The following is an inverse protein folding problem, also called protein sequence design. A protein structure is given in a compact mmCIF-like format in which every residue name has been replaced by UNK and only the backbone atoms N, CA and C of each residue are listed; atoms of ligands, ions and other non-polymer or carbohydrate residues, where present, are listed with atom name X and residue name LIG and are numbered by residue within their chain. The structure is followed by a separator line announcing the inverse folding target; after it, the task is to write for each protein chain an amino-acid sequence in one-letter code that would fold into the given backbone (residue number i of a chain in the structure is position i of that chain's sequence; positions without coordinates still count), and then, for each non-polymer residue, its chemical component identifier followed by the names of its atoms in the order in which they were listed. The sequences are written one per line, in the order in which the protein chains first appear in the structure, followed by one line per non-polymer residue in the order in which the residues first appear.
data_IF_722919600456
#
_entry.id   IF_722919600456
#
_cell.length_a   1.000
_cell.length_b   1.000
_cell.length_c   1.000
_cell.angle_alpha   90.00
_cell.angle_beta   90.00
_cell.angle_gamma   90.00
#
_symmetry.space_group_name_H-M   'P 1'
#
loop_
_entity.id
_entity.type
_entity.pdbx_description
1 polymer ?
#
# COMPACT_ATOMS: atom_id res chain seq x y z
N UNK A 1 4.39 2.15 -28.59
CA UNK A 1 4.76 2.97 -27.46
C UNK A 1 3.84 2.44 -26.07
N UNK A 2 2.56 1.81 -26.62
CA UNK A 2 1.65 1.44 -25.89
C UNK A 2 1.83 0.03 -24.47
N UNK A 3 2.62 -1.04 -25.17
CA UNK A 3 3.19 -1.76 -24.73
C UNK A 3 3.91 -1.60 -23.00
N UNK A 4 4.68 -0.41 -23.82
CA UNK A 4 5.66 0.37 -22.37
C UNK A 4 4.92 0.53 -21.12
N UNK A 5 3.56 1.37 -21.22
CA UNK A 5 3.14 1.72 -20.03
C UNK A 5 2.30 0.60 -19.09
N UNK A 6 1.74 -0.30 -19.77
CA UNK A 6 1.31 -2.11 -19.17
C UNK A 6 2.27 -2.51 -18.62
N UNK A 7 3.57 -2.44 -19.12
CA UNK A 7 4.84 -3.15 -18.26
C UNK A 7 4.93 -2.07 -17.14
N UNK A 8 5.35 -1.09 -17.09
CA UNK A 8 5.67 -0.31 -16.25
C UNK A 8 4.56 -0.23 -15.10
N UNK A 9 3.15 -0.44 -15.23
CA UNK A 9 2.14 -0.48 -14.22
C UNK A 9 2.68 -1.98 -13.51
N UNK A 10 2.53 -2.84 -14.32
CA UNK A 10 2.92 -4.14 -13.74
C UNK A 10 3.97 -4.14 -13.40
N UNK A 11 5.43 -3.17 -12.78
CA UNK A 11 6.61 -3.50 -12.81
C UNK A 11 6.14 -2.87 -11.40
N UNK A 12 5.29 -1.89 -11.18
CA UNK A 12 5.65 -1.02 -10.37
C UNK A 12 4.37 -2.04 -9.22
N UNK A 13 3.21 -2.64 -10.01
CA UNK A 13 2.71 -3.99 -8.98
C UNK A 13 3.66 -4.94 -7.87
N UNK A 14 4.91 -4.78 -8.81
CA UNK A 14 5.50 -6.25 -8.48
C UNK A 14 6.45 -5.50 -7.52
N UNK A 15 7.28 -4.29 -7.92
CA UNK A 15 8.32 -3.78 -6.93
C UNK A 15 7.30 -3.30 -5.49
N UNK A 16 6.61 -2.79 -5.51
CA UNK A 16 6.04 -2.42 -4.15
C UNK A 16 5.43 -3.14 -3.66
N UNK A 17 4.85 -4.51 -4.06
CA UNK A 17 4.07 -5.66 -3.27
C UNK A 17 5.26 -6.44 -2.44
N UNK A 18 6.06 -6.44 -3.19
CA UNK A 18 7.64 -7.05 -3.33
C UNK A 18 8.17 -6.46 -1.71
N UNK A 19 8.21 -4.94 -2.20
CA UNK A 19 9.05 -4.68 -1.31
C UNK A 19 8.48 -4.17 0.06
N UNK A 20 6.45 -4.36 0.25
CA UNK A 20 5.73 -3.99 0.92
C UNK A 20 6.42 -5.36 1.69
N UNK A 21 5.98 -6.29 1.30
CA UNK A 21 6.24 -7.76 1.75
C UNK A 21 7.62 -8.20 2.83
N UNK A 22 8.95 -7.50 1.93
CA UNK A 22 9.93 -8.05 2.19
C UNK A 22 9.86 -6.85 3.72
N UNK A 23 9.63 -5.25 3.76
CA UNK A 23 9.64 -4.63 5.13
C UNK A 23 8.80 -4.76 5.80
N UNK A 24 8.00 -5.84 5.73
CA UNK A 24 6.76 -6.53 6.40
C UNK A 24 7.58 -7.63 7.60
N UNK A 25 8.65 -7.96 7.20
CA UNK A 25 9.40 -9.39 7.10
C UNK A 25 10.52 -9.23 8.42
N UNK A 26 10.59 -10.03 9.54
CA UNK A 26 11.47 -9.83 10.22
C UNK A 26 13.22 -9.96 9.74
N UNK A 27 14.22 -9.27 10.40
CA UNK A 27 15.44 -8.93 9.77
C UNK A 27 16.12 -10.54 9.32
N UNK A 28 15.90 -11.14 10.06
CA UNK A 28 16.71 -12.57 9.69
C UNK A 28 16.04 -13.27 8.76
N UNK A 29 15.04 -12.91 8.37
CA UNK A 29 14.05 -14.00 7.28
C UNK A 29 14.72 -13.05 6.01
N UNK A 30 14.69 -11.91 6.01
CA UNK A 30 15.55 -10.96 4.45
C UNK A 30 16.82 -11.11 4.56
N UNK A 31 17.61 -11.37 5.52
CA UNK A 31 19.33 -11.76 5.15
C UNK A 31 19.02 -13.04 4.18
N UNK A 32 18.42 -14.07 4.40
CA UNK A 32 18.13 -15.37 3.40
C UNK A 32 17.90 -15.03 2.39
N UNK A 33 18.06 -15.51 1.46
CA UNK A 33 17.82 -16.06 0.14
C UNK A 33 16.57 -16.40 -0.30
N UNK A 34 16.26 -17.58 0.26
CA UNK A 34 14.99 -17.82 0.09
C UNK A 34 13.62 -17.09 0.30
N UNK A 35 13.19 -15.60 1.38
CA UNK A 35 12.55 -15.60 1.76
C UNK A 35 12.19 -14.51 0.77
N UNK A 36 13.40 -13.41 0.52
CA UNK A 36 13.46 -12.43 -1.15
C UNK A 36 12.85 -13.02 -2.37
N UNK A 37 13.04 -14.13 -2.47
CA UNK A 37 12.76 -14.89 -3.77
C UNK A 37 11.17 -15.67 -3.67
N UNK A 38 10.65 -15.89 -2.69
CA UNK A 38 9.56 -16.25 -2.37
C UNK A 38 8.69 -14.79 -2.55
N UNK A 39 8.85 -14.06 -2.03
CA UNK A 39 8.39 -12.47 -2.38
C UNK A 39 8.14 -11.56 -3.54
N UNK A 40 9.55 -12.18 -4.11
CA UNK A 40 9.63 -11.24 -5.74
C UNK A 40 8.67 -12.35 -6.42
N UNK A 41 8.87 -13.74 -6.33
CA UNK A 41 7.77 -14.90 -6.83
C UNK A 41 6.22 -14.06 -6.40
N UNK A 42 5.93 -14.28 -5.92
CA UNK A 42 4.67 -13.68 -5.23
C UNK A 42 4.05 -12.46 -6.02
N UNK A 43 4.70 -11.34 -5.61
CA UNK A 43 4.43 -10.27 -6.41
C UNK A 43 4.25 -10.40 -7.81
N UNK A 44 5.30 -11.45 -8.50
CA UNK A 44 5.57 -11.52 -9.80
C UNK A 44 3.72 -11.95 -10.38
N UNK A 45 3.68 -12.60 -9.43
CA UNK A 45 2.29 -13.14 -9.57
C UNK A 45 1.24 -12.50 -9.72
N UNK A 46 1.05 -11.74 -8.45
CA UNK A 46 0.00 -10.53 -8.54
C UNK A 46 0.26 -9.40 -9.96
N UNK A 47 1.26 -9.31 -10.27
CA UNK A 47 1.51 -8.29 -11.49
C UNK A 47 0.95 -9.10 -12.40
N UNK A 48 1.17 -10.41 -13.01
CA UNK A 48 1.44 -11.11 -14.39
C UNK A 48 -0.40 -11.16 -14.08
N UNK A 49 -1.02 -11.30 -13.04
CA UNK A 49 -2.35 -11.66 -12.97
C UNK A 49 -3.37 -10.18 -12.06
N UNK A 50 -2.86 -8.87 -12.21
CA UNK A 50 -3.78 -8.09 -11.09
C UNK A 50 -5.25 -8.33 -11.08
N UNK A 51 -5.73 -8.94 -12.03
CA UNK A 51 -7.39 -9.35 -11.41
C UNK A 51 -7.52 -10.86 -10.25
N UNK A 52 -6.97 -11.32 -10.13
CA UNK A 52 -6.26 -12.58 -9.50
C UNK A 52 -6.46 -12.17 -7.66
N UNK A 53 -6.94 -13.26 -7.58
CA UNK A 53 -6.39 -13.38 -5.95
C UNK A 53 -4.91 -12.92 -5.38
N UNK A 54 -4.35 -13.17 -6.24
CA UNK A 54 -2.65 -12.74 -5.89
C UNK A 54 -2.80 -11.73 -5.45
N UNK A 55 -2.95 -10.56 -6.11
CA UNK A 55 -3.02 -8.90 -5.49
C UNK A 55 -3.70 -8.85 -3.69
N UNK A 56 -4.93 -9.58 -3.54
CA UNK A 56 -5.53 -9.58 -2.40
C UNK A 56 -4.17 -10.19 -1.39
N UNK A 57 -4.08 -11.75 -1.66
CA UNK A 57 -3.34 -12.38 -1.02
C UNK A 57 -1.99 -11.71 -0.20
N UNK A 58 -1.27 -11.16 -1.68
CA UNK A 58 0.26 -10.52 -1.29
C UNK A 58 -0.08 -9.35 0.29
N UNK A 59 -1.26 -8.73 -0.19
CA UNK A 59 -1.61 -7.83 0.88
C UNK A 59 -1.64 -8.29 2.20
N UNK A 60 -2.21 -9.45 2.10
CA UNK A 60 -3.19 -10.25 3.56
C UNK A 60 -1.86 -10.81 4.26
N UNK A 61 -0.73 -11.32 3.06
CA UNK A 61 -0.05 -12.09 4.21
C UNK A 61 1.25 -11.01 4.57
N UNK A 62 1.17 -9.97 3.60
CA UNK A 62 2.03 -8.70 4.03
C UNK A 62 1.89 -8.06 5.51
N UNK A 63 0.31 -7.80 6.05
CA UNK A 63 -0.14 -7.33 7.10
C UNK A 63 -0.08 -8.35 8.45
N UNK A 64 -0.07 -9.81 7.48
CA UNK A 64 0.18 -10.82 8.98
C UNK A 64 1.41 -10.95 9.23
N UNK A 65 2.53 -10.86 8.00
CA UNK A 65 3.87 -11.15 8.27
C UNK A 65 4.52 -9.84 9.68
N UNK A 66 3.97 -8.85 9.24
CA UNK A 66 4.01 -7.40 9.61
C UNK A 66 3.55 -7.73 11.59
N UNK A 67 2.01 -7.80 11.69
CA UNK A 67 1.70 -8.59 12.94
C UNK A 67 2.55 -9.65 13.68
N UNK A 68 3.16 -10.63 12.86
CA UNK A 68 3.67 -11.58 13.44
C UNK A 68 4.96 -10.67 14.08
N UNK A 69 5.74 -9.98 13.08
CA UNK A 69 7.04 -9.09 13.55
C UNK A 69 6.64 -8.78 14.80
N UNK A 70 6.08 -8.26 14.95
CA UNK A 70 5.29 -6.82 16.16
C UNK A 70 5.40 -7.88 17.27
N UNK A 71 4.40 -8.89 16.96
CA UNK A 71 3.28 -9.82 18.29
C UNK A 71 4.76 -10.64 18.47
N UNK A 72 4.95 -11.48 18.14
CA UNK A 72 5.39 -12.76 18.17
C UNK A 72 7.10 -12.83 18.44
N UNK A 73 7.78 -11.70 17.29
CA UNK A 73 9.19 -11.92 17.02
C UNK A 73 9.57 -10.12 18.07
N UNK A 74 8.68 -9.65 19.45
CA UNK A 74 8.71 -9.00 19.88
C UNK A 74 9.49 -7.08 19.23
N UNK A 75 9.75 -7.52 18.15
CA UNK A 75 9.96 -6.38 17.78
C UNK A 75 8.72 -4.80 17.74
N UNK A 76 9.45 -3.74 18.63
CA UNK A 76 8.76 -2.47 18.27
C UNK A 76 7.82 -2.10 17.43
N UNK A 77 6.68 -2.04 17.46
CA UNK A 77 5.44 -1.27 16.57
C UNK A 77 6.36 -0.09 15.92
N UNK A 78 6.93 0.24 14.51
CA UNK A 78 7.39 1.14 14.18
C UNK A 78 6.42 2.34 13.37
N UNK A 79 5.98 3.15 13.50
CA UNK A 79 4.72 4.03 12.82
C UNK A 79 5.05 4.36 11.41
N UNK A 80 6.63 4.36 11.00
CA UNK A 80 7.27 4.79 10.31
C UNK A 80 7.25 3.79 9.40
N UNK A 81 7.44 2.20 9.91
CA UNK A 81 7.24 1.53 8.93
C UNK A 81 6.09 0.78 8.51
N UNK A 82 4.71 1.06 9.24
CA UNK A 82 3.79 0.82 9.32
C UNK A 82 3.20 1.63 8.29
N UNK A 83 3.56 3.35 8.24
CA UNK A 83 2.92 3.88 6.80
C UNK A 83 3.72 3.54 5.62
N UNK A 84 5.20 3.07 5.52
CA UNK A 84 5.88 2.56 4.62
C UNK A 84 4.79 1.30 3.92
N UNK A 85 4.78 0.24 4.82
CA UNK A 85 4.01 -0.52 4.18
C UNK A 85 2.85 -0.45 4.13
N UNK A 86 2.12 0.41 4.31
CA UNK A 86 0.27 1.00 4.01
C UNK A 86 0.17 1.83 2.59
N UNK A 87 1.40 2.64 2.61
CA UNK A 87 2.09 3.64 1.02
C UNK A 87 2.40 2.28 0.24
N UNK A 88 2.98 1.46 0.53
CA UNK A 88 3.41 0.25 -0.78
C UNK A 88 2.05 0.02 -1.02
N UNK A 89 1.42 -0.66 -0.27
CA UNK A 89 0.19 -1.74 0.11
C UNK A 89 -0.84 -1.06 -1.07
N UNK A 90 -1.05 0.62 -0.30
CA UNK A 90 -1.82 1.02 -1.65
C UNK A 90 -1.72 1.68 -2.69
N UNK A 91 -0.24 1.58 -3.05
CA UNK A 91 0.24 2.15 -4.52
C UNK A 91 0.21 0.90 -5.32
N UNK A 92 0.19 0.04 -4.54
CA UNK A 92 0.57 -1.98 -5.34
C UNK A 92 -0.97 -2.18 -5.73
N UNK A 93 -2.01 -2.09 -4.76
CA UNK A 93 -3.65 -2.23 -4.77
C UNK A 93 -3.83 -1.26 -6.13
N UNK A 94 -3.91 0.16 -6.24
CA UNK A 94 -4.11 1.47 -6.73
C UNK A 94 -3.61 0.18 -8.49
N UNK A 95 -2.14 0.33 -8.49
CA UNK A 95 -1.72 0.24 -9.57
C UNK A 95 -2.54 -1.33 -10.12
N UNK A 96 -2.26 -2.05 -9.18
CA UNK A 96 -3.23 -3.64 -9.75
C UNK A 96 -4.52 -3.22 -10.45
N UNK A 97 -5.15 -2.40 -9.82
CA UNK A 97 -6.82 -2.04 -10.08
C UNK A 97 -6.70 -1.41 -11.41
N UNK A 98 -5.54 -0.23 -11.48
CA UNK A 98 -5.00 0.13 -13.11
C UNK A 98 -4.89 -1.03 -14.04
N UNK A 99 -4.00 -1.48 -13.48
CA UNK A 99 -3.46 -2.81 -14.86
C UNK A 99 -4.80 -3.55 -15.46
N UNK A 100 -5.66 -4.26 -14.32
CA UNK A 100 -6.39 -4.95 -14.21
C UNK A 100 -7.37 -4.53 -15.72
N UNK A 101 -7.80 -3.28 -15.68
CA UNK A 101 -8.79 -2.85 -16.47
C UNK A 101 -7.99 -2.52 -18.31
N UNK A 102 -6.74 -2.45 -18.26
CA UNK A 102 -6.18 -2.25 -19.85
C UNK A 102 -5.45 -3.54 -19.68
N UNK A 103 -6.12 -3.97 -21.26
CA UNK A 103 -5.08 -4.60 -22.26
C UNK A 103 -3.97 -4.51 -22.68
N UNK A 104 -3.29 -5.53 -22.46
CA UNK A 104 -1.48 -5.79 -22.70
C UNK A 104 -1.10 -4.30 -23.88
N UNK A 105 -1.58 -4.15 -24.91
CA UNK A 105 -1.80 -3.32 -26.30
C UNK A 105 -2.09 -2.11 -26.04
N UNK A 106 -3.44 -1.49 -24.64
CA UNK A 106 -3.51 -0.39 -24.59
C UNK A 106 -2.29 0.65 -24.59
N UNK A 107 -3.23 1.96 -24.88
CA UNK A 107 -2.24 3.15 -24.54
C UNK A 107 -3.37 3.43 -23.66
N UNK A 108 -3.09 4.49 -22.63
CA UNK A 108 -3.88 5.06 -21.26
C UNK A 108 -3.32 6.15 -21.93
N UNK A 109 -4.86 6.86 -21.69
CA UNK A 109 -5.10 8.51 -21.72
C UNK A 109 -4.37 9.19 -20.91
N UNK A 110 -3.24 10.20 -21.02
CA UNK A 110 -2.46 11.14 -20.51
C UNK A 110 -3.49 11.77 -18.76
N UNK A 111 -4.87 12.12 -18.89
CA UNK A 111 -5.59 12.55 -18.36
C UNK A 111 -6.09 11.27 -17.34
N UNK A 112 -6.40 10.32 -17.63
CA UNK A 112 -6.73 9.73 -16.63
C UNK A 112 -5.28 8.82 -15.93
N UNK A 113 -4.44 8.69 -16.28
CA UNK A 113 -2.94 8.69 -16.16
C UNK A 113 -2.93 9.65 -14.84
N UNK A 114 -2.95 10.84 -15.27
CA UNK A 114 -3.10 11.73 -14.37
C UNK A 114 -3.92 12.43 -12.81
N UNK A 115 -4.83 11.93 -13.26
CA UNK A 115 -6.08 12.35 -12.30
C UNK A 115 -6.28 10.78 -11.45
N UNK A 116 -5.80 10.02 -11.54
CA UNK A 116 -5.77 8.37 -11.07
C UNK A 116 -3.76 8.70 -9.93
N UNK A 117 -3.09 9.01 -10.59
CA UNK A 117 -2.03 9.71 -9.61
C UNK A 117 -2.12 10.84 -8.42
N UNK A 118 -2.81 11.55 -9.26
CA UNK A 118 -3.48 12.24 -7.97
C UNK A 118 -4.54 12.38 -7.04
N UNK A 119 -5.06 11.40 -7.37
CA UNK A 119 -5.84 10.53 -6.25
C UNK A 119 -4.73 10.00 -4.90
N UNK A 120 -4.16 8.92 -5.77
CA UNK A 120 -2.99 8.18 -5.19
C UNK A 120 -2.26 9.34 -4.25
N UNK A 121 -1.99 10.04 -5.11
CA UNK A 121 -1.19 11.20 -3.97
C UNK A 121 -1.52 11.81 -2.90
N UNK A 122 -2.78 12.29 -3.04
CA UNK A 122 -4.12 12.55 -2.18
C UNK A 122 -3.92 11.97 -0.87
N UNK A 123 -4.49 10.82 -1.69
CA UNK A 123 -4.59 10.05 -0.45
C UNK A 123 -3.41 9.50 0.40
N UNK A 124 -2.21 9.46 -0.18
CA UNK A 124 -0.78 9.13 0.77
C UNK A 124 -0.64 10.33 1.48
N UNK A 125 -0.91 11.75 0.81
CA UNK A 125 -0.64 12.84 1.71
C UNK A 125 -1.32 12.94 2.85
N UNK A 126 -2.94 12.52 2.99
CA UNK A 126 -3.69 12.39 3.88
C UNK A 126 -3.31 11.48 4.74
N UNK A 127 -2.76 10.60 4.47
CA UNK A 127 -2.15 9.45 5.40
C UNK A 127 -1.16 10.04 5.99
N UNK A 128 -0.29 10.75 5.87
CA UNK A 128 0.56 11.45 6.29
C UNK A 128 0.32 12.38 7.12
N UNK A 129 -0.78 13.54 6.47
CA UNK A 129 -1.24 14.29 7.60
C UNK A 129 -1.56 14.04 8.95
N UNK A 130 -2.57 12.82 8.35
CA UNK A 130 -2.89 12.24 9.64
C UNK A 130 -1.84 11.42 10.72
N UNK A 131 -1.05 11.02 9.92
CA UNK A 131 -0.36 10.25 10.94
C UNK A 131 0.95 10.94 12.11
N UNK A 132 1.40 11.97 11.78
CA UNK A 132 2.14 12.70 11.67
C UNK A 132 1.93 13.52 12.80
N UNK A 133 0.98 14.04 13.57
CA UNK A 133 -0.03 14.19 14.73
C UNK A 133 0.19 13.78 16.13
N UNK A 134 -0.10 11.88 15.40
CA UNK A 134 -0.15 10.96 15.96
C UNK A 134 1.13 10.48 16.76
N UNK A 135 2.22 10.52 15.45
CA UNK A 135 3.72 9.74 15.90
C UNK A 135 4.64 11.17 16.57
N UNK A 136 4.22 12.57 16.40
CA UNK A 136 4.46 13.50 17.24
C UNK A 136 3.84 13.30 18.60
N UNK A 137 2.43 13.52 19.03
CA UNK A 137 2.04 13.70 20.08
C UNK A 137 2.47 11.94 20.98
N UNK A 138 2.26 10.90 20.22
CA UNK A 138 3.00 9.39 20.85
C UNK A 138 4.38 10.00 21.46
N UNK A 139 4.83 10.69 20.76
CA UNK A 139 6.52 10.62 21.28
C UNK A 139 6.66 11.62 22.47
N UNK A 140 5.85 12.85 22.77
CA UNK A 140 5.72 13.44 23.62
C UNK A 140 4.86 13.05 24.65
N UNK A 141 3.99 12.32 25.11
CA UNK A 141 3.20 11.64 26.10
C UNK A 141 3.48 9.94 26.02
N UNK A 142 3.85 9.99 27.24
CA UNK A 142 3.54 8.14 27.50
C UNK A 142 2.98 7.44 27.98
N UNK A 143 1.33 8.31 27.48
CA UNK A 143 0.13 7.93 28.14
C UNK A 143 -1.00 8.46 27.21
N UNK A 144 -1.09 8.24 25.40
CA UNK A 144 -2.22 7.94 24.73
C UNK A 144 -2.70 6.74 24.24
N UNK A 145 -3.83 6.18 25.38
CA UNK A 145 -4.10 5.27 25.09
C UNK A 145 -3.86 4.78 23.38
N UNK A 146 -3.13 3.17 22.85
CA UNK A 146 -3.22 3.23 21.93
C UNK A 146 -4.63 2.66 20.72
N UNK A 147 -5.48 2.68 21.69
CA UNK A 147 -7.26 2.66 21.54
C UNK A 147 -7.28 4.67 20.63
N UNK A 148 -7.08 5.22 20.94
CA UNK A 148 -7.30 6.61 20.42
C UNK A 148 -6.78 6.71 19.24
N UNK A 149 -5.27 6.37 19.08
CA UNK A 149 -4.38 6.21 17.83
C UNK A 149 -4.87 5.40 16.79
N UNK A 150 -6.13 4.05 17.39
CA UNK A 150 -6.04 3.10 15.87
C UNK A 150 -7.52 3.96 15.98
N UNK A 151 -8.46 4.66 16.78
CA UNK A 151 -9.59 5.33 16.28
C UNK A 151 -9.45 6.22 15.77
N UNK A 152 -8.56 7.10 15.30
CA UNK A 152 -8.16 8.71 14.85
C UNK A 152 -7.59 7.95 13.38
N UNK A 153 -6.51 6.71 13.52
CA UNK A 153 -6.21 6.32 11.92
C UNK A 153 -7.10 5.91 11.46
N UNK A 154 -7.97 5.17 11.90
CA UNK A 154 -9.24 4.16 11.20
C UNK A 154 -10.51 5.58 10.54
N UNK A 155 -10.68 6.18 11.62
CA UNK A 155 -11.35 7.40 11.28
C UNK A 155 -11.23 8.31 10.21
N UNK A 156 -9.87 9.00 10.30
CA UNK A 156 -9.22 9.34 9.06
C UNK A 156 -9.31 8.82 7.64
N UNK A 157 -9.10 7.06 8.13
CA UNK A 157 -8.54 7.04 6.80
C UNK A 157 -10.36 6.80 6.05
N UNK A 158 -11.32 6.45 6.89
CA UNK A 158 -12.84 6.11 6.44
C UNK A 158 -13.33 7.68 5.94
N UNK A 159 -12.40 9.00 6.77
CA UNK A 159 -13.34 9.78 6.29
C UNK A 159 -12.46 10.54 4.78
N UNK A 160 -10.99 10.16 4.81
CA UNK A 160 -10.69 10.61 3.11
C UNK A 160 -11.37 8.88 2.19
N UNK A 161 -11.59 7.79 2.26
CA UNK A 161 -12.39 7.02 2.09
C UNK A 161 -13.74 7.62 1.08
N UNK A 162 -14.39 8.29 1.85
CA UNK A 162 -15.62 9.40 1.88
C UNK A 162 -15.71 10.37 0.99
N UNK A 163 -14.53 11.05 1.45
CA UNK A 163 -13.92 11.99 0.18
C UNK A 163 -14.11 11.72 -1.22
N UNK A 164 -13.05 10.88 -0.93
CA UNK A 164 -12.77 10.09 -2.49
C UNK A 164 -14.06 9.68 -2.99
N UNK A 165 -14.95 9.12 -2.58
CA UNK A 165 -15.95 8.31 -3.21
C UNK A 165 -17.01 9.39 -3.65
N UNK A 166 -16.96 10.39 -3.17
CA UNK A 166 -18.05 11.70 -3.15
C UNK A 166 -18.16 11.68 -4.82
N UNK A 167 -19.78 11.38 -5.16
CA UNK A 167 -19.54 11.88 -6.65
C UNK A 167 -19.64 13.70 -6.84
N UNK A 168 -18.67 13.83 -7.88
CA UNK A 168 -18.71 15.06 -7.95
C UNK A 168 -20.52 15.82 -8.34
N UNK A 169 -20.45 16.74 -7.15
CA UNK A 169 -21.76 17.48 -7.28
C UNK A 169 -22.16 18.52 -8.45
N UNK A 170 -20.88 18.86 -9.61
CA UNK A 170 -20.66 19.69 -10.79
C UNK A 170 -20.99 18.79 -11.97
N UNK A 171 -21.84 17.25 -11.78
CA UNK A 171 -22.10 16.67 -13.12
C UNK A 171 -23.45 16.85 -13.58
N UNK A 172 -23.89 18.04 -13.55
CA UNK A 172 -25.39 18.66 -14.32
C UNK A 172 -25.28 19.46 -15.12
#
# INVERSE_FOLDING_TARGET
MSTLHSLTLRALVWACGTTALLVAMPPDYRAGIVMPLLAALVGLLAAAEPESIWVLSLEVVTVAAWLLTTVAYGHPPSWTVALVIGALLYIHHAMAALAAHLPVPASIPVPLLTSRLGRVGGALAASVAVCLPVTVLSGASSGLPSAVAVILGAGGALGVAYVLTRPDANGG
#
